data_IF_131219179060
#
_entry.id   IF_131219179060
#
_cell.length_a   1.000
_cell.length_b   1.000
_cell.length_c   1.000
_cell.angle_alpha   90.00
_cell.angle_beta   90.00
_cell.angle_gamma   90.00
#
_symmetry.space_group_name_H-M   'P 1'
#
loop_
_entity.id
_entity.type
_entity.pdbx_description
1 polymer ?
#
# COMPACT_ATOMS: atom_id res chain seq x y z
N UNK A 1 42.50 -18.42 -5.41
CA UNK A 1 42.84 -17.28 -4.91
C UNK A 1 43.62 -17.58 -3.51
N UNK A 2 44.12 -16.38 -3.76
CA UNK A 2 45.39 -16.81 -2.04
C UNK A 2 44.66 -16.40 -0.44
N UNK A 3 45.31 -17.25 0.21
CA UNK A 3 45.29 -17.14 1.06
C UNK A 3 44.83 -15.44 1.94
N UNK A 4 45.16 -14.67 1.67
CA UNK A 4 45.65 -12.80 1.88
C UNK A 4 44.09 -12.28 1.59
N UNK A 5 43.77 -12.67 0.54
CA UNK A 5 42.55 -12.46 -0.15
C UNK A 5 41.34 -12.30 0.22
N UNK A 6 41.45 -13.87 0.70
CA UNK A 6 40.03 -14.35 1.67
C UNK A 6 40.32 -13.90 3.09
N UNK A 7 41.46 -14.01 3.73
CA UNK A 7 41.19 -13.28 5.01
C UNK A 7 40.92 -12.07 5.03
N UNK A 8 41.54 -10.97 4.06
CA UNK A 8 41.23 -9.65 3.77
C UNK A 8 39.28 -9.33 3.61
N UNK A 9 38.80 -10.35 3.24
CA UNK A 9 37.29 -10.14 2.79
C UNK A 9 37.07 -10.54 3.99
N UNK A 10 37.36 -11.45 4.41
CA UNK A 10 36.84 -11.84 5.88
C UNK A 10 36.46 -10.80 6.79
N UNK A 11 37.59 -10.13 7.38
CA UNK A 11 37.84 -9.58 8.04
C UNK A 11 36.98 -8.12 7.68
N UNK A 12 37.10 -7.59 6.44
CA UNK A 12 35.49 -6.55 5.69
C UNK A 12 34.45 -6.81 6.14
N UNK A 13 34.00 -8.22 5.68
CA UNK A 13 32.84 -8.69 5.83
C UNK A 13 32.27 -8.47 8.00
N UNK A 14 33.29 -9.41 8.70
CA UNK A 14 32.86 -8.95 9.80
C UNK A 14 32.77 -7.69 10.01
N UNK A 15 33.57 -6.39 9.69
CA UNK A 15 33.56 -5.02 10.05
C UNK A 15 32.05 -4.19 9.73
N UNK A 16 31.77 -4.66 8.42
CA UNK A 16 30.71 -4.27 7.94
C UNK A 16 29.27 -4.89 8.73
N UNK A 17 29.53 -5.56 8.97
CA UNK A 17 28.27 -6.47 9.97
C UNK A 17 28.09 -6.12 11.36
N UNK A 18 29.54 -5.36 12.09
CA UNK A 18 29.31 -4.94 13.31
C UNK A 18 28.73 -3.27 12.92
N UNK A 19 29.10 -2.96 11.93
CA UNK A 19 28.52 -1.39 11.60
C UNK A 19 27.11 -1.56 11.20
N UNK A 20 26.98 -2.62 10.40
CA UNK A 20 25.22 -2.74 10.41
C UNK A 20 24.44 -3.02 12.19
N UNK A 21 25.14 -3.96 12.75
CA UNK A 21 24.32 -3.58 13.94
C UNK A 21 24.24 -2.91 15.12
N UNK A 22 25.55 -2.20 15.06
CA UNK A 22 25.24 -0.71 15.89
C UNK A 22 24.64 0.16 14.62
N UNK A 23 24.32 0.55 13.64
CA UNK A 23 23.64 0.55 12.99
C UNK A 23 21.85 0.71 13.45
N UNK A 24 21.65 -0.58 13.59
CA UNK A 24 20.43 -0.81 13.99
C UNK A 24 19.98 -0.47 15.65
N UNK A 25 21.56 -0.68 16.51
CA UNK A 25 21.32 -0.32 17.84
C UNK A 25 20.69 1.26 17.99
N UNK A 26 21.79 1.99 17.19
CA UNK A 26 21.22 3.66 16.89
C UNK A 26 19.59 3.98 16.25
N UNK A 27 19.18 3.38 14.95
CA UNK A 27 17.55 3.13 15.24
C UNK A 27 16.98 2.76 15.89
N UNK A 28 16.75 1.91 16.78
CA UNK A 28 16.13 1.59 17.65
C UNK A 28 16.19 2.34 19.01
N UNK A 29 17.42 3.35 19.65
CA UNK A 29 17.13 4.24 20.34
C UNK A 29 16.49 5.56 19.74
N UNK A 30 16.25 5.72 17.86
CA UNK A 30 15.61 6.76 17.70
C UNK A 30 14.00 6.67 17.86
N UNK A 31 13.89 5.35 17.55
CA UNK A 31 12.80 4.63 17.74
C UNK A 31 12.11 4.91 18.81
N UNK A 32 12.74 4.98 20.08
CA UNK A 32 12.07 5.16 21.80
C UNK A 32 12.12 6.34 21.89
N UNK A 33 12.86 6.86 21.35
CA UNK A 33 12.43 9.06 21.50
C UNK A 33 11.28 9.12 21.07
N UNK A 34 10.96 8.78 19.92
CA UNK A 34 9.73 8.86 18.88
C UNK A 34 8.58 8.19 19.43
N UNK A 35 8.11 6.99 20.15
CA UNK A 35 7.60 5.69 20.22
C UNK A 35 5.85 6.04 20.55
N UNK A 36 5.83 7.41 21.05
CA UNK A 36 5.17 8.69 21.69
C UNK A 36 4.10 9.04 20.65
N UNK A 37 4.65 9.85 19.63
CA UNK A 37 4.19 10.80 18.69
C UNK A 37 4.09 9.93 17.43
N UNK A 38 4.09 8.79 17.33
CA UNK A 38 3.50 8.10 15.90
C UNK A 38 2.55 6.65 16.11
N UNK A 39 1.90 6.34 15.25
CA UNK A 39 1.10 5.01 15.36
C UNK A 39 1.48 3.86 15.55
N UNK A 40 0.65 3.43 17.21
CA UNK A 40 1.69 2.29 17.57
C UNK A 40 1.43 1.04 16.68
N UNK A 41 0.75 0.82 15.55
CA UNK A 41 1.28 -0.24 14.50
C UNK A 41 2.67 -0.01 13.68
N UNK A 42 2.60 1.46 13.36
CA UNK A 42 3.77 1.70 12.71
C UNK A 42 5.05 1.47 13.29
N UNK A 43 5.09 1.90 14.97
CA UNK A 43 6.36 1.89 15.50
C UNK A 43 6.69 0.31 15.57
N UNK A 44 5.75 -0.61 15.67
CA UNK A 44 5.75 -2.13 16.01
C UNK A 44 6.46 -2.44 14.87
N UNK A 45 6.44 -1.69 13.50
CA UNK A 45 6.66 -2.06 12.46
C UNK A 45 8.30 -1.69 12.21
N UNK A 46 8.46 -0.52 12.87
CA UNK A 46 10.08 0.22 12.89
C UNK A 46 10.64 -0.93 13.85
N UNK A 47 10.08 -1.62 14.94
CA UNK A 47 10.96 -2.23 16.01
C UNK A 47 10.99 -3.73 15.33
N UNK A 48 10.31 -4.18 14.49
CA UNK A 48 10.59 -5.23 14.05
C UNK A 48 11.35 -5.34 12.71
N UNK A 49 11.49 -3.92 11.63
CA UNK A 49 12.53 -4.42 10.31
C UNK A 49 13.98 -4.33 11.75
N UNK A 50 14.55 -3.94 12.76
CA UNK A 50 15.08 -3.49 13.52
C UNK A 50 16.14 -5.09 13.79
N UNK A 51 14.78 -5.81 14.14
CA UNK A 51 14.96 -7.43 14.45
C UNK A 51 14.76 -8.20 13.25
N UNK A 52 15.31 -7.93 12.45
CA UNK A 52 15.10 -8.68 11.41
C UNK A 52 16.49 -9.65 10.85
N UNK A 53 16.46 -10.55 10.94
CA UNK A 53 17.74 -11.18 10.21
C UNK A 53 17.87 -10.61 8.37
N UNK A 54 16.91 -11.37 8.11
CA UNK A 54 16.66 -10.86 6.85
C UNK A 54 15.31 -9.97 6.25
N UNK A 55 15.76 -9.29 5.20
CA UNK A 55 14.59 -8.33 4.23
C UNK A 55 13.47 -8.63 4.06
N UNK A 56 12.15 -8.82 4.24
CA UNK A 56 10.88 -9.41 3.58
C UNK A 56 11.07 -8.91 1.79
N UNK A 57 11.62 -7.82 1.83
CA UNK A 57 11.55 -7.66 0.41
C UNK A 57 12.51 -7.43 -0.26
N UNK A 58 13.78 -8.37 0.30
CA UNK A 58 14.86 -8.88 -0.52
C UNK A 58 15.62 -7.45 -1.39
N UNK A 59 15.89 -6.48 -0.27
CA UNK A 59 16.25 -5.24 -0.48
C UNK A 59 17.93 -5.24 -1.27
N UNK A 60 18.67 -5.97 -0.41
CA UNK A 60 19.86 -6.50 -0.60
C UNK A 60 20.07 -4.94 0.47
N UNK A 61 21.59 -5.62 1.37
CA UNK A 61 22.52 -4.71 2.43
C UNK A 61 22.52 -3.42 1.96
N UNK A 62 22.81 -3.19 0.79
CA UNK A 62 22.97 -1.19 0.64
C UNK A 62 21.72 -0.70 0.66
N UNK A 63 20.75 -1.05 -0.06
CA UNK A 63 19.28 -0.19 0.16
C UNK A 63 18.80 -0.55 1.69
N UNK A 64 18.77 -1.48 2.12
CA UNK A 64 18.61 -1.57 4.00
C UNK A 64 19.43 -0.76 4.69
N UNK A 65 20.77 -0.58 4.68
CA UNK A 65 21.83 0.75 5.42
C UNK A 65 20.69 1.85 5.27
N UNK A 66 20.90 1.76 3.53
CA UNK A 66 20.10 3.41 3.19
C UNK A 66 18.82 3.90 3.66
N UNK A 67 18.24 2.92 3.77
CA UNK A 67 16.27 2.58 4.73
C UNK A 67 17.04 2.96 5.95
N UNK A 68 17.62 2.12 6.26
CA UNK A 68 18.36 2.73 8.43
C UNK A 68 18.40 3.91 8.51
N UNK A 69 19.39 4.66 7.56
CA UNK A 69 19.68 5.66 7.70
C UNK A 69 18.38 6.90 7.27
N UNK A 70 17.99 6.78 6.28
CA UNK A 70 16.46 7.60 6.08
C UNK A 70 15.63 7.60 6.94
N UNK A 71 15.20 6.13 8.12
CA UNK A 71 14.18 6.31 9.07
C UNK A 71 15.11 7.47 9.96
N UNK A 72 16.32 6.97 10.47
CA UNK A 72 16.91 7.96 11.73
C UNK A 72 16.88 9.55 11.61
N UNK A 73 16.99 9.74 9.99
CA UNK A 73 16.94 11.02 9.58
C UNK A 73 15.50 11.85 9.62
N UNK A 74 14.79 10.86 9.56
CA UNK A 74 13.06 11.06 9.42
C UNK A 74 12.87 11.12 10.85
N UNK A 75 13.35 10.46 11.72
CA UNK A 75 13.20 10.20 12.96
C UNK A 75 13.36 11.50 13.83
N UNK A 76 14.20 12.07 13.84
CA UNK A 76 15.37 12.82 14.13
C UNK A 76 14.79 14.37 13.71
N UNK A 77 13.87 14.47 12.56
CA UNK A 77 13.79 15.27 12.27
C UNK A 77 12.12 15.84 12.70
N UNK A 78 11.30 14.69 12.58
CA UNK A 78 9.98 14.88 13.25
C UNK A 78 9.56 15.18 14.53
N UNK A 79 10.85 14.56 15.16
CA UNK A 79 10.58 15.77 16.96
C UNK A 79 10.96 16.62 17.08
N UNK A 80 11.10 17.61 15.74
CA UNK A 80 11.81 19.17 15.85
C UNK A 80 10.22 19.52 14.76
N UNK A 81 9.85 18.95 13.87
CA UNK A 81 8.50 19.59 13.38
C UNK A 81 7.66 18.75 13.13
N UNK A 82 6.56 18.90 12.48
CA UNK A 82 5.19 18.05 12.57
C UNK A 82 5.13 17.84 11.04
N UNK A 83 5.62 18.77 10.16
CA UNK A 83 5.42 18.64 8.45
C UNK A 83 6.99 18.96 8.05
N UNK A 84 7.12 18.13 7.18
CA UNK A 84 8.54 18.26 6.24
C UNK A 84 8.86 17.97 4.75
N UNK A 85 9.99 18.84 3.76
CA UNK A 85 9.67 18.02 2.75
C UNK A 85 10.67 16.76 2.87
N UNK A 86 10.82 15.89 1.45
CA UNK A 86 11.43 14.41 1.38
C UNK A 86 12.88 15.03 1.54
N UNK A 87 13.09 16.37 0.80
CA UNK A 87 14.65 16.15 0.37
C UNK A 87 15.14 16.68 1.68
N UNK A 88 14.39 17.45 2.50
CA UNK A 88 14.50 17.96 3.57
C UNK A 88 15.34 17.21 4.88
N UNK A 89 14.63 15.78 4.92
CA UNK A 89 14.90 14.96 5.47
C UNK A 89 16.40 14.00 5.00
N UNK A 90 16.97 14.03 4.00
CA UNK A 90 18.15 13.73 3.64
C UNK A 90 19.17 15.43 4.08
N UNK A 91 18.72 16.22 3.86
CA UNK A 91 19.65 17.85 4.15
C UNK A 91 19.88 17.90 5.17
N UNK A 92 19.30 17.81 6.11
CA UNK A 92 19.70 17.97 7.90
C UNK A 92 20.43 16.77 8.38
N UNK A 93 19.93 16.08 7.98
CA UNK A 93 20.55 14.31 8.14
C UNK A 93 22.31 14.39 8.06
N UNK A 94 22.36 14.83 6.90
CA UNK A 94 23.91 14.34 6.07
C UNK A 94 24.66 16.22 6.30
N UNK A 95 24.16 17.30 6.07
CA UNK A 95 24.86 18.59 6.27
C UNK A 95 25.87 18.84 5.24
N UNK A 96 25.77 18.16 4.55
CA UNK A 96 27.09 18.16 3.49
C UNK A 96 26.31 18.52 1.91
N UNK A 97 26.98 19.22 1.09
CA UNK A 97 26.73 19.20 -0.34
C UNK A 97 26.11 17.79 -0.55
N UNK A 98 24.91 18.14 -1.13
CA UNK A 98 24.19 17.06 -2.32
C UNK A 98 23.84 16.08 -0.87
N UNK A 99 23.66 15.96 0.23
CA UNK A 99 22.97 15.86 0.76
C UNK A 99 21.42 15.31 1.07
N UNK A 100 20.74 16.61 0.53
CA UNK A 100 19.29 16.35 0.02
C UNK A 100 18.96 15.51 -0.94
N UNK A 101 19.95 14.78 -1.64
CA UNK A 101 19.50 13.95 -2.82
C UNK A 101 19.89 12.54 -2.42
N UNK A 102 20.54 12.46 -1.34
CA UNK A 102 21.23 10.92 -0.98
C UNK A 102 20.24 9.98 -0.69
N UNK A 103 19.11 10.08 -0.79
CA UNK A 103 17.81 9.36 -0.84
C UNK A 103 17.35 9.17 -2.20
N UNK A 104 17.32 10.01 -3.19
CA UNK A 104 16.48 10.17 -4.10
C UNK A 104 16.57 9.11 -4.84
N UNK A 105 17.27 8.35 -5.07
CA UNK A 105 17.59 6.52 -5.91
C UNK A 105 16.76 5.66 -4.87
N UNK A 106 16.25 5.86 -3.88
CA UNK A 106 15.24 4.96 -3.13
C UNK A 106 13.99 5.15 -2.87
N UNK A 107 13.90 6.96 -3.15
CA UNK A 107 12.36 7.54 -2.78
C UNK A 107 11.51 6.73 -3.25
N UNK A 108 10.83 5.91 -4.24
CA UNK A 108 9.66 5.52 -4.54
C UNK A 108 9.36 4.36 -3.64
N UNK A 109 10.44 3.41 -3.23
CA UNK A 109 10.51 2.16 -2.61
C UNK A 109 10.48 2.80 -1.20
N UNK A 110 11.22 3.32 -0.58
CA UNK A 110 10.96 3.81 0.98
C UNK A 110 9.63 4.76 1.21
N UNK A 111 9.25 4.87 0.48
CA UNK A 111 7.61 5.79 0.52
C UNK A 111 7.05 4.37 0.59
N UNK A 112 6.83 4.11 -0.58
CA UNK A 112 5.55 2.76 -0.74
C UNK A 112 5.91 1.69 0.51
N UNK A 113 7.61 1.32 1.02
CA UNK A 113 7.31 0.38 2.46
C UNK A 113 6.65 1.42 3.69
N UNK A 114 7.42 2.72 3.90
CA UNK A 114 6.23 3.34 4.81
C UNK A 114 5.02 3.53 5.09
N UNK A 115 4.21 4.36 3.84
CA UNK A 115 2.90 3.58 3.70
C UNK A 115 2.88 2.30 3.30
N UNK A 116 3.11 1.12 3.37
CA UNK A 116 2.77 -0.48 3.25
C UNK A 116 2.70 -0.52 5.06
N UNK A 117 3.95 0.15 5.87
CA UNK A 117 3.72 0.20 7.29
C UNK A 117 2.42 0.82 7.84
N UNK A 118 2.30 1.34 7.65
CA UNK A 118 1.29 2.87 8.29
C UNK A 118 -0.18 2.35 7.98
N UNK A 119 -0.12 2.25 6.30
CA UNK A 119 -1.61 1.88 5.86
C UNK A 119 -2.35 2.88 5.40
N UNK A 120 -1.58 3.68 5.54
CA UNK A 120 -1.97 5.06 4.87
C UNK A 120 -1.08 5.94 3.68
N UNK A 121 -1.27 6.71 3.37
CA UNK A 121 -0.75 7.60 2.43
C UNK A 121 0.61 8.52 3.68
N UNK A 122 1.85 8.53 3.46
CA UNK A 122 2.82 9.26 3.88
C UNK A 122 3.01 10.45 4.14
N UNK A 123 1.71 11.26 3.79
CA UNK A 123 1.51 12.48 4.14
C UNK A 123 0.81 12.74 5.77
N UNK A 124 0.50 10.99 6.22
CA UNK A 124 0.22 10.84 7.31
C UNK A 124 1.52 11.24 8.63
N UNK A 125 2.75 10.74 7.94
CA UNK A 125 3.48 10.78 8.79
C UNK A 125 4.12 11.67 8.97
N UNK A 126 3.28 12.88 8.15
CA UNK A 126 4.00 14.46 8.20
C UNK A 126 4.97 15.06 6.77
N UNK A 127 5.28 13.96 5.66
CA UNK A 127 6.08 14.12 4.68
C UNK A 127 5.53 14.00 3.67
N UNK A 128 5.36 15.76 3.13
CA UNK A 128 4.05 16.56 2.10
C UNK A 128 4.56 16.65 1.02
N UNK A 129 5.79 16.90 0.85
CA UNK A 129 6.11 17.27 -0.59
C UNK A 129 7.07 15.84 -1.34
N UNK A 130 6.48 15.05 -1.78
CA UNK A 130 6.88 13.75 -2.30
C UNK A 130 7.49 13.99 -3.92
N UNK A 131 6.69 15.19 -4.57
CA UNK A 131 6.47 15.46 -5.64
C UNK A 131 5.34 14.82 -7.00
N UNK A 132 4.71 14.34 -6.10
CA UNK A 132 3.50 13.96 -6.90
C UNK A 132 1.91 13.50 -6.16
N UNK A 133 0.67 13.88 -6.44
CA UNK A 133 -0.71 13.38 -6.22
C UNK A 133 -0.89 12.21 -6.83
N UNK A 134 -1.19 11.38 -6.02
CA UNK A 134 -2.00 10.14 -5.64
C UNK A 134 -3.37 10.43 -6.38
N UNK A 135 -3.57 10.29 -7.63
CA UNK A 135 -5.37 10.32 -7.58
C UNK A 135 -5.53 8.46 -7.35
N UNK A 136 -7.26 8.54 -6.62
CA UNK A 136 -7.71 7.33 -6.53
C UNK A 136 -9.26 7.54 -7.30
N UNK A 137 -9.60 6.71 -8.33
CA UNK A 137 -10.26 6.68 -9.22
C UNK A 137 -11.90 5.37 -8.78
N UNK A 138 -12.62 6.04 -8.39
CA UNK A 138 -13.97 5.29 -8.13
C UNK A 138 -15.15 5.23 -8.77
N UNK A 139 -16.06 4.85 -8.19
CA UNK A 139 -17.77 5.40 -8.16
C UNK A 139 -18.46 4.32 -7.89
N UNK A 140 -19.48 5.25 -7.35
CA UNK A 140 -20.52 4.74 -6.05
C UNK A 140 -20.42 6.14 -5.17
N UNK A 141 -21.39 5.48 -4.22
CA UNK A 141 -21.35 6.95 -3.04
C UNK A 141 -20.15 7.32 -1.98
N UNK A 142 -19.95 8.30 -1.32
CA UNK A 142 -18.90 8.46 -0.65
C UNK A 142 -19.29 9.86 0.15
N UNK A 143 -18.84 10.02 1.26
CA UNK A 143 -19.18 11.24 2.23
C UNK A 143 -18.21 11.60 2.69
N UNK A 144 -17.15 12.20 2.02
CA UNK A 144 -16.14 13.12 3.60
C UNK A 144 -16.72 14.12 4.17
N UNK A 145 -15.74 14.28 4.97
CA UNK A 145 -16.21 15.91 5.93
C UNK A 145 -16.01 17.18 4.94
N UNK A 146 -15.08 17.28 3.75
CA UNK A 146 -15.71 18.38 3.34
C UNK A 146 -16.18 17.82 1.61
N UNK A 147 -16.25 16.63 1.29
CA UNK A 147 -16.43 15.86 -0.22
C UNK A 147 -17.83 15.01 -0.16
N UNK A 148 -18.53 15.18 -1.35
CA UNK A 148 -19.93 14.40 -1.28
C UNK A 148 -19.86 13.71 -2.69
N UNK A 149 -19.59 12.91 -3.06
CA UNK A 149 -19.84 11.95 -4.07
C UNK A 149 -20.92 10.97 -4.51
N UNK A 150 -21.50 11.32 -5.57
CA UNK A 150 -23.03 10.29 -5.61
C UNK A 150 -22.69 9.76 -7.04
N UNK A 151 -23.54 7.99 -6.66
CA UNK A 151 -23.96 7.67 -8.02
C UNK A 151 -24.27 8.28 -9.35
N UNK A 152 -23.01 7.51 -10.74
CA UNK A 152 -23.29 8.15 -11.81
C UNK A 152 -22.61 8.65 -12.55
N UNK A 153 -20.98 8.97 -12.34
CA UNK A 153 -20.38 9.28 -12.80
C UNK A 153 -19.01 8.82 -11.93
N UNK A 154 -18.02 8.50 -13.10
CA UNK A 154 -16.25 8.46 -12.15
C UNK A 154 -16.10 9.53 -11.56
N UNK A 155 -15.61 9.16 -10.25
CA UNK A 155 -14.81 10.47 -9.36
C UNK A 155 -13.49 10.05 -9.11
N UNK A 156 -12.55 10.83 -8.85
CA UNK A 156 -11.12 10.98 -8.27
C UNK A 156 -11.16 11.49 -7.13
N UNK A 157 -10.40 11.21 -6.13
CA UNK A 157 -9.84 11.68 -5.25
C UNK A 157 -8.67 11.63 -4.93
N UNK A 158 -7.55 12.47 -3.75
CA UNK A 158 -6.28 12.43 -3.92
C UNK A 158 -6.09 11.71 -2.66
N UNK A 159 -4.44 11.51 -2.54
CA UNK A 159 -4.14 11.03 -1.04
C UNK A 159 -4.01 12.27 -0.64
N UNK A 160 -3.76 13.48 -0.49
CA UNK A 160 -4.46 14.64 -0.05
C UNK A 160 -5.50 14.41 0.67
N UNK A 161 -6.67 14.20 0.04
CA UNK A 161 -7.77 14.17 0.46
C UNK A 161 -8.09 13.12 1.31
N UNK A 162 -7.95 11.81 1.01
CA UNK A 162 -7.57 10.80 1.73
C UNK A 162 -7.21 10.98 3.21
N UNK A 163 -6.38 11.80 3.51
CA UNK A 163 -5.07 11.52 4.55
C UNK A 163 -5.78 12.61 5.57
N UNK A 164 -7.08 14.07 4.98
CA UNK A 164 -7.21 14.51 5.91
C UNK A 164 -9.10 14.39 6.49
N UNK A 165 -9.39 13.58 5.20
CA UNK A 165 -11.09 13.19 5.58
C UNK A 165 -11.29 12.14 6.09
N UNK A 166 -12.49 11.63 6.37
CA UNK A 166 -13.37 10.55 6.84
C UNK A 166 -13.90 10.26 5.61
N UNK A 167 -13.64 9.31 5.18
CA UNK A 167 -14.36 8.64 4.25
C UNK A 167 -15.42 7.78 4.71
N UNK A 168 -16.45 8.00 4.15
CA UNK A 168 -18.26 6.83 4.22
C UNK A 168 -18.44 6.44 3.64
N UNK A 169 -19.53 5.67 3.51
CA UNK A 169 -20.08 5.17 2.13
C UNK A 169 -21.47 4.64 3.28
N UNK A 170 -22.79 4.36 2.15
CA UNK A 170 -24.07 3.99 2.47
C UNK A 170 -24.08 2.88 1.51
N UNK A 171 -23.29 2.49 1.12
CA UNK A 171 -23.32 1.50 0.11
C UNK A 171 -22.80 0.01 0.68
N UNK A 172 -23.42 -1.09 0.30
CA UNK A 172 -23.11 -2.54 0.38
C UNK A 172 -22.57 -3.14 0.42
N UNK A 173 -22.17 -3.35 -1.16
CA UNK A 173 -20.83 -3.98 -1.82
C UNK A 173 -19.81 -3.29 -2.10
N UNK A 174 -18.53 -3.64 -1.86
CA UNK A 174 -17.72 -3.04 -2.40
C UNK A 174 -16.48 -4.20 -3.56
N UNK A 175 -16.06 -3.14 -4.37
CA UNK A 175 -15.85 -3.67 -5.61
C UNK A 175 -14.42 -3.06 -5.92
N UNK A 176 -13.12 -4.44 -5.74
CA UNK A 176 -11.79 -3.44 -5.60
C UNK A 176 -11.25 -4.15 -7.14
N UNK A 177 -10.86 -3.47 -7.85
CA UNK A 177 -10.61 -3.70 -9.32
C UNK A 177 -9.59 -3.06 -9.63
N UNK A 178 -8.69 -4.36 -10.09
CA UNK A 178 -6.92 -3.65 -10.49
C UNK A 178 -7.25 -2.85 -11.29
N UNK A 179 -7.99 -3.43 -13.01
CA UNK A 179 -7.98 -2.61 -13.92
C UNK A 179 -8.92 -1.02 -14.17
N UNK A 180 -8.31 -0.26 -14.52
CA UNK A 180 -9.10 0.96 -15.07
C UNK A 180 -10.54 0.62 -15.90
N UNK A 181 -10.55 -0.23 -17.21
CA UNK A 181 -11.19 -0.57 -17.88
C UNK A 181 -12.53 -1.32 -16.91
N UNK A 182 -12.52 -2.19 -16.47
CA UNK A 182 -13.28 -2.18 -15.50
C UNK A 182 -14.04 -1.56 -14.64
N UNK A 183 -13.53 -0.40 -14.12
CA UNK A 183 -14.57 0.22 -13.12
C UNK A 183 -14.88 1.33 -14.37
N UNK A 184 -14.39 1.79 -15.40
CA UNK A 184 -15.06 2.86 -15.99
C UNK A 184 -16.28 1.98 -17.05
N UNK A 185 -15.94 0.46 -17.54
CA UNK A 185 -17.10 0.06 -17.88
C UNK A 185 -18.00 -0.11 -16.69
N UNK A 186 -18.03 -0.66 -15.66
CA UNK A 186 -18.77 -0.59 -14.37
C UNK A 186 -19.31 0.64 -13.96
N UNK A 187 -19.03 1.88 -14.11
CA UNK A 187 -19.26 3.25 -14.01
C UNK A 187 -20.48 3.36 -14.47
N UNK A 188 -20.48 2.88 -15.95
CA UNK A 188 -21.43 3.47 -17.09
C UNK A 188 -23.11 2.61 -16.65
N UNK A 189 -23.21 1.65 -15.75
CA UNK A 189 -23.95 0.55 -15.58
C UNK A 189 -24.27 1.79 -14.31
N UNK A 190 -24.93 2.47 -14.01
CA UNK A 190 -25.91 3.36 -13.38
C UNK A 190 -26.65 2.51 -12.37
N UNK A 191 -27.86 2.07 -13.21
CA UNK A 191 -29.09 1.20 -12.36
C UNK A 191 -28.15 0.12 -11.74
N UNK A 192 -27.34 -0.84 -12.48
CA UNK A 192 -26.36 -1.81 -11.70
C UNK A 192 -25.97 -1.24 -10.09
N UNK A 193 -25.12 -0.06 -10.41
CA UNK A 193 -24.54 0.48 -8.87
C UNK A 193 -25.65 1.06 -7.80
N UNK A 194 -26.92 1.34 -8.56
CA UNK A 194 -28.24 1.59 -7.48
C UNK A 194 -28.63 0.33 -6.89
N UNK A 195 -29.33 -0.54 -7.61
CA UNK A 195 -30.26 -1.41 -7.54
C UNK A 195 -29.14 -2.48 -6.49
N UNK A 196 -27.66 -2.47 -6.39
CA UNK A 196 -27.00 -3.53 -5.65
C UNK A 196 -26.17 -2.35 -4.44
N UNK A 197 -26.24 -1.55 -4.57
CA UNK A 197 -25.77 -0.75 -3.60
C UNK A 197 -24.70 -0.48 -3.74
N UNK A 198 -23.66 -0.72 -4.84
CA UNK A 198 -22.21 -0.97 -4.56
C UNK A 198 -21.37 0.40 -5.15
N UNK A 199 -20.10 0.11 -4.77
CA UNK A 199 -19.21 1.07 -4.51
C UNK A 199 -17.41 0.34 -5.34
N UNK A 200 -17.42 1.02 -6.11
CA UNK A 200 -15.89 0.35 -6.76
C UNK A 200 -14.94 1.65 -6.60
N UNK A 201 -13.71 0.62 -6.65
CA UNK A 201 -12.61 1.63 -6.16
C UNK A 201 -11.51 0.64 -7.26
N UNK A 202 -10.91 1.57 -8.52
CA UNK A 202 -9.79 1.29 -9.13
C UNK A 202 -8.31 1.06 -8.04
N UNK A 203 -8.09 0.00 -8.25
CA UNK A 203 -6.44 0.15 -7.35
C UNK A 203 -5.11 0.71 -8.35
N UNK A 204 -5.24 0.20 -9.72
CA UNK A 204 -4.56 0.83 -10.58
C UNK A 204 -3.27 -0.08 -9.98
N UNK A 205 -3.25 -1.15 -10.66
CA UNK A 205 -1.68 -1.65 -9.89
C UNK A 205 -1.35 -2.12 -8.68
N UNK A 206 0.12 -1.57 -8.27
CA UNK A 206 0.10 -1.70 -7.02
C UNK A 206 -0.30 -0.29 -6.19
N UNK A 207 -1.06 -0.89 -5.08
CA UNK A 207 -1.71 -0.72 -3.98
C UNK A 207 -1.19 0.02 -2.49
N UNK A 208 -1.01 1.62 -3.10
CA UNK A 208 -0.58 2.84 -2.71
C UNK A 208 -1.19 2.98 -1.11
N UNK A 209 -0.67 3.74 -0.78
CA UNK A 209 -1.35 4.23 1.02
C UNK A 209 -2.53 4.70 1.02
N UNK A 210 -2.71 5.55 -0.01
CA UNK A 210 -4.34 6.14 -0.34
C UNK A 210 -5.41 5.42 -0.48
N UNK A 211 -4.84 4.61 -1.23
CA UNK A 211 -5.86 3.29 -1.76
C UNK A 211 -6.32 2.43 -0.16
N UNK A 212 -4.96 1.95 0.37
CA UNK A 212 -5.11 1.49 1.63
C UNK A 212 -5.97 2.21 2.33
N UNK A 213 -5.92 3.53 2.98
CA UNK A 213 -6.36 4.40 3.80
C UNK A 213 -7.93 4.54 3.55
N UNK A 214 -8.13 4.82 2.33
CA UNK A 214 -9.65 5.31 1.93
C UNK A 214 -10.33 3.21 2.01
N UNK A 215 -9.92 2.53 1.91
CA UNK A 215 -10.39 1.28 1.92
C UNK A 215 -10.76 0.76 2.98
N UNK A 216 -9.58 1.06 4.01
CA UNK A 216 -9.83 0.90 5.62
C UNK A 216 -10.73 1.83 6.13
N UNK A 217 -10.86 2.65 5.41
CA UNK A 217 -12.31 3.80 6.07
C UNK A 217 -12.97 3.24 5.86
N UNK A 218 -13.71 2.64 4.54
CA UNK A 218 -14.73 2.47 3.89
C UNK A 218 -15.27 1.17 4.61
N UNK A 219 -14.16 0.27 4.63
CA UNK A 219 -14.66 -1.15 5.08
C UNK A 219 -14.96 -1.19 7.02
N UNK A 220 -14.66 0.12 7.65
CA UNK A 220 -14.46 0.19 8.86
C UNK A 220 -15.54 0.72 9.32
N UNK A 221 -16.62 1.53 8.74
CA UNK A 221 -17.65 2.25 8.65
C UNK A 221 -18.99 1.35 8.60
N UNK A 222 -18.91 0.43 8.55
CA UNK A 222 -19.65 -1.17 8.86
C UNK A 222 -20.91 -1.67 7.94
N UNK A 223 -20.95 -0.22 6.78
CA UNK A 223 -21.66 -0.28 6.07
C UNK A 223 -21.99 -1.80 4.60
N UNK A 224 -20.42 -1.55 4.41
CA UNK A 224 -20.12 -3.03 3.53
C UNK A 224 -20.10 -4.26 4.03
N UNK A 225 -20.89 -4.99 3.68
CA UNK A 225 -21.40 -6.64 3.84
C UNK A 225 -21.03 -7.31 3.05
N UNK A 226 -20.00 -7.18 2.10
CA UNK A 226 -18.81 -8.10 1.08
C UNK A 226 -18.10 -7.32 0.39
N UNK A 227 -17.45 -7.94 0.01
CA UNK A 227 -16.24 -7.38 -0.83
C UNK A 227 -16.00 -8.14 -2.24
N UNK A 228 -15.75 -8.02 -3.30
CA UNK A 228 -15.67 -8.70 -4.59
C UNK A 228 -14.25 -7.83 -4.76
N UNK A 229 -13.46 -9.13 -4.99
CA UNK A 229 -12.05 -8.55 -5.97
C UNK A 229 -11.66 -8.82 -7.25
N UNK A 230 -11.60 -8.43 -8.17
CA UNK A 230 -11.26 -8.53 -9.36
C UNK A 230 -9.77 -8.32 -9.91
N UNK A 231 -9.05 -8.64 -9.98
CA UNK A 231 -7.57 -8.99 -10.25
C UNK A 231 -7.13 -9.83 -11.47
N UNK A 232 -6.05 -9.37 -12.28
CA UNK A 232 -5.24 -10.27 -13.12
C UNK A 232 -5.17 -11.92 -13.17
N UNK A 233 -4.99 -12.64 -13.31
CA UNK A 233 -4.59 -13.96 -13.15
C UNK A 233 -2.90 -14.10 -13.37
N UNK A 234 -2.14 -13.35 -13.08
CA UNK A 234 -0.24 -13.53 -12.88
C UNK A 234 -0.01 -13.05 -11.52
N UNK A 235 1.33 -13.27 -11.64
CA UNK A 235 1.99 -13.11 -10.31
C UNK A 235 1.96 -11.83 -9.82
N UNK A 236 1.05 -10.63 -10.55
CA UNK A 236 1.38 -9.48 -9.68
C UNK A 236 -0.63 -9.33 -9.52
N UNK A 237 -0.88 -9.58 -10.29
CA UNK A 237 -2.95 -10.08 -9.33
C UNK A 237 -2.56 -10.45 -8.08
N UNK A 238 -1.90 -12.00 -8.29
CA UNK A 238 -1.81 -12.90 -6.97
C UNK A 238 -1.10 -11.98 -5.92
N UNK A 239 -0.63 -10.81 -5.88
CA UNK A 239 0.53 -10.02 -4.80
C UNK A 239 -0.62 -8.87 -4.57
N UNK A 240 -1.59 -8.37 -5.78
CA UNK A 240 -2.40 -7.30 -5.47
C UNK A 240 -3.37 -8.21 -4.48
N UNK A 241 -4.08 -9.44 -4.90
CA UNK A 241 -5.55 -9.98 -4.27
C UNK A 241 -4.73 -10.23 -2.76
N UNK A 242 -3.56 -10.82 -2.86
CA UNK A 242 -3.16 -11.19 -0.53
C UNK A 242 -3.47 -9.82 -0.25
N UNK A 243 -3.06 -8.75 -0.80
CA UNK A 243 -2.67 -7.64 -0.23
C UNK A 243 -3.83 -6.72 -0.04
N UNK A 244 -4.99 -7.01 -1.26
CA UNK A 244 -6.63 -6.29 -0.71
C UNK A 244 -7.07 -7.40 0.14
N UNK A 245 -7.25 -8.95 0.25
CA UNK A 245 -7.46 -9.53 1.27
C UNK A 245 -7.12 -9.32 2.73
N UNK A 246 -5.98 -8.78 2.63
CA UNK A 246 -5.08 -8.55 4.18
C UNK A 246 -5.65 -6.79 4.67
N UNK A 247 -6.60 -6.39 3.79
CA UNK A 247 -6.74 -4.62 4.20
C UNK A 247 -8.12 -4.77 4.26
N UNK A 248 -8.97 -5.67 3.88
CA UNK A 248 -10.35 -5.61 3.92
C UNK A 248 -10.80 -6.66 5.66
N UNK A 249 -9.36 -7.12 6.05
CA UNK A 249 -9.78 -7.54 7.35
C UNK A 249 -10.98 -9.08 7.29
N UNK A 250 -11.83 -8.71 8.18
CA UNK A 250 -13.06 -9.74 8.12
C UNK A 250 -14.02 -9.64 7.92
N UNK A 251 -14.33 -8.59 6.71
CA UNK A 251 -15.38 -8.52 5.99
C UNK A 251 -15.55 -10.12 5.16
N UNK A 252 -16.34 -10.91 5.21
CA UNK A 252 -16.89 -11.61 3.40
C UNK A 252 -16.55 -10.71 1.97
N UNK A 253 -15.42 -11.80 1.45
CA UNK A 253 -15.37 -11.40 0.18
C UNK A 253 -15.13 -12.68 -0.70
N UNK A 254 -15.19 -12.06 -2.15
CA UNK A 254 -14.78 -13.47 -3.42
C UNK A 254 -14.00 -13.15 -4.05
N UNK A 255 -13.23 -13.47 -4.39
CA UNK A 255 -11.94 -13.64 -5.93
C UNK A 255 -12.78 -13.89 -6.63
N UNK A 256 -12.74 -13.13 -7.71
CA UNK A 256 -13.03 -13.31 -9.10
C UNK A 256 -12.60 -14.00 -10.18
N UNK A 257 -12.87 -15.18 -10.45
CA UNK A 257 -11.95 -16.13 -11.52
C UNK A 257 -12.40 -16.27 -12.91
N UNK A 258 -12.44 -16.56 -13.82
CA UNK A 258 -12.69 -16.69 -15.51
C UNK A 258 -13.71 -17.50 -15.31
N UNK A 259 -14.78 -17.75 -16.19
CA UNK A 259 -16.04 -18.59 -16.44
C UNK A 259 -16.80 -18.63 -15.03
N UNK A 260 -17.07 -17.43 -14.14
CA UNK A 260 -17.79 -17.47 -13.50
C UNK A 260 -17.44 -18.15 -11.56
N UNK A 261 -16.19 -18.71 -11.97
CA UNK A 261 -15.56 -18.77 -10.52
C UNK A 261 -15.37 -17.75 -10.13
N UNK A 262 -15.74 -18.16 -8.72
CA UNK A 262 -15.92 -17.47 -7.46
C UNK A 262 -15.12 -18.19 -5.80
N UNK A 263 -13.90 -17.49 -5.29
CA UNK A 263 -13.01 -17.85 -4.49
C UNK A 263 -13.11 -16.87 -3.12
N UNK A 264 -13.71 -18.01 -2.01
CA UNK A 264 -13.84 -17.23 -0.60
C UNK A 264 -12.55 -17.16 0.33
N UNK A 265 -11.60 -17.96 -0.62
CA UNK A 265 -10.27 -17.74 0.37
C UNK A 265 -9.34 -17.44 -0.59
N UNK A 266 -7.91 -16.72 -0.03
CA UNK A 266 -6.91 -16.78 -0.98
C UNK A 266 -6.10 -17.72 -1.38
N UNK A 267 -5.94 -18.73 -0.68
CA UNK A 267 -5.35 -19.91 -1.20
C UNK A 267 -5.96 -20.51 -1.78
N UNK A 268 -7.83 -20.99 -2.14
CA UNK A 268 -8.02 -21.55 -3.28
C UNK A 268 -8.13 -20.59 -4.48
N UNK A 269 -7.74 -18.96 -4.57
CA UNK A 269 -7.89 -18.24 -5.70
C UNK A 269 -6.33 -18.70 -6.60
N UNK A 270 -5.31 -18.63 -5.37
CA UNK A 270 -3.91 -19.31 -5.75
C UNK A 270 -3.43 -20.70 -6.35
N UNK A 271 -4.23 -21.62 -5.63
CA UNK A 271 -4.14 -22.90 -6.36
C UNK A 271 -4.44 -22.58 -7.36
N UNK A 272 -5.94 -22.47 -8.18
CA UNK A 272 -6.93 -22.14 -9.37
C UNK A 272 -5.53 -21.48 -10.34
N UNK A 273 -5.22 -20.70 -9.86
CA UNK A 273 -4.84 -19.46 -10.38
C UNK A 273 -3.20 -20.03 -11.41
N UNK A 274 -2.27 -20.66 -10.47
CA UNK A 274 -1.27 -21.61 -11.07
C UNK A 274 -1.84 -22.63 -11.85
N UNK A 275 -3.27 -22.91 -12.08
CA UNK A 275 -3.66 -24.02 -13.48
C UNK A 275 -4.26 -23.61 -14.49
N UNK A 276 -4.65 -22.15 -14.51
CA UNK A 276 -5.00 -22.04 -15.71
C UNK A 276 -3.76 -21.05 -16.55
N UNK A 277 -4.04 -20.46 -17.96
CA UNK A 277 -2.75 -19.93 -18.48
C UNK A 277 -3.15 -18.75 -17.93
N UNK A 278 -2.41 -17.73 -17.95
CA UNK A 278 -1.54 -16.35 -17.60
C UNK A 278 -3.19 -15.21 -18.77
N UNK A 279 -3.85 -14.90 -18.14
CA UNK A 279 -4.89 -14.13 -18.98
C UNK A 279 -5.02 -12.75 -18.23
N UNK A 280 -5.46 -11.76 -19.13
CA UNK A 280 -6.11 -10.55 -18.82
C UNK A 280 -7.61 -10.29 -18.73
N UNK A 281 -7.93 -10.22 -17.20
CA UNK A 281 -9.25 -9.93 -17.21
C UNK A 281 -10.35 -8.96 -18.14
N UNK A 282 -9.58 -8.18 -18.68
CA UNK A 282 -10.15 -7.00 -19.57
C UNK A 282 -10.59 -8.15 -21.12
N UNK A 283 -9.84 -9.23 -21.32
CA UNK A 283 -10.85 -9.97 -22.08
C UNK A 283 -12.15 -10.48 -22.09
N UNK A 284 -13.00 -10.57 -20.69
CA UNK A 284 -13.76 -10.60 -20.26
C UNK A 284 -14.57 -9.65 -19.34
N UNK A 285 -14.47 -8.73 -19.51
CA UNK A 285 -15.37 -7.45 -18.85
C UNK A 285 -16.66 -8.07 -18.66
N UNK A 286 -17.59 -8.96 -19.19
CA UNK A 286 -18.55 -8.84 -18.87
C UNK A 286 -19.56 -8.02 -19.06
N UNK A 287 -20.78 -8.45 -18.19
CA UNK A 287 -22.14 -7.20 -18.05
C UNK A 287 -22.67 -7.31 -16.52
N UNK A 288 -23.64 -6.50 -16.73
CA UNK A 288 -24.63 -6.14 -15.52
C UNK A 288 -24.97 -7.51 -14.96
N UNK A 289 -26.06 -8.87 -15.88
CA UNK A 289 -26.02 -9.83 -15.17
C UNK A 289 -25.12 -10.80 -14.85
N UNK A 290 -23.89 -10.98 -15.15
CA UNK A 290 -22.72 -11.41 -14.90
C UNK A 290 -22.62 -10.88 -13.55
N UNK A 291 -22.35 -9.89 -13.06
CA UNK A 291 -22.07 -9.11 -11.94
C UNK A 291 -22.84 -9.35 -10.65
N UNK A 292 -24.28 -9.47 -11.11
CA UNK A 292 -25.46 -9.42 -10.54
C UNK A 292 -25.42 -11.25 -9.92
N UNK A 293 -25.18 -11.98 -10.68
CA UNK A 293 -24.42 -12.85 -10.40
C UNK A 293 -23.56 -13.07 -9.42
N UNK A 294 -22.64 -12.83 -9.14
CA UNK A 294 -21.47 -13.03 -8.34
C UNK A 294 -21.32 -12.41 -7.23
N UNK A 295 -22.72 -10.91 -6.81
CA UNK A 295 -23.18 -10.55 -6.16
C UNK A 295 -23.97 -11.41 -5.05
N UNK A 296 -25.05 -12.44 -5.94
CA UNK A 296 -25.49 -13.46 -5.12
C UNK A 296 -24.83 -14.74 -4.54
N UNK A 297 -24.02 -15.15 -5.23
CA UNK A 297 -22.85 -15.96 -4.68
C UNK A 297 -22.45 -15.77 -3.42
#
# INVERSE_FOLDING_TARGET
MGPGLFIYQKLKAEEQLRADDSLKEMLQAEIRKSEKDLPMHFVQQLKQFTTEKSDSESWGKERVRKFTHFLMAYLRLRRRQERMEYKEIGATYYQKIGGSKEFDRYRDVFIHRLEKWLGAPIQTLGIISVGSIVPIYFTGPVLGNYSKYRIGTLHATTDIAVAEEDFRTDARILWLVENRAVLTRMAMEVPFLEDTQSIIIGVDGQIKGAHRKMIQQLCGNGSIQKVLIWVDYDKAGDVIARDLVNLIGKLPFRIIGNEGNLFATYEAFVDWSQTVPHAEQEMTLGGEEHWRKWISL
#
